data_IF_747690076730
#
_entry.id   IF_747690076730
#
_cell.length_a   1.000
_cell.length_b   1.000
_cell.length_c   1.000
_cell.angle_alpha   90.00
_cell.angle_beta   90.00
_cell.angle_gamma   90.00
#
_symmetry.space_group_name_H-M   'P 1'
#
loop_
_entity.id
_entity.type
_entity.pdbx_description
1 polymer ?
#
# COMPACT_ATOMS: atom_id res chain seq x y z
N UNK A 1 -18.64 56.58 -5.90
CA UNK A 1 -16.97 56.09 -4.95
C UNK A 1 -17.18 54.65 -5.77
N UNK A 2 -16.27 53.73 -6.41
CA UNK A 2 -16.40 52.31 -6.72
C UNK A 2 -15.87 51.83 -5.78
N UNK A 3 -16.05 51.42 -4.73
CA UNK A 3 -15.22 49.88 -4.15
C UNK A 3 -14.74 48.85 -4.90
N UNK A 4 -13.13 48.79 -4.65
CA UNK A 4 -12.23 48.01 -5.20
C UNK A 4 -12.51 47.03 -4.50
N UNK A 5 -13.28 45.78 -5.02
CA UNK A 5 -13.41 44.63 -4.39
C UNK A 5 -11.79 43.68 -4.55
N UNK A 6 -11.18 43.76 -3.28
CA UNK A 6 -9.89 43.12 -3.41
C UNK A 6 -10.03 41.22 -3.62
N UNK A 7 -10.07 41.04 -4.93
CA UNK A 7 -9.83 39.73 -4.94
C UNK A 7 -8.66 38.73 -4.30
N UNK A 8 -8.76 37.97 -3.28
CA UNK A 8 -8.08 37.25 -2.73
C UNK A 8 -6.98 36.32 -3.71
N UNK A 9 -5.76 36.30 -3.10
CA UNK A 9 -4.76 35.75 -4.06
C UNK A 9 -5.10 34.58 -3.86
N UNK A 10 -4.94 33.94 -5.23
CA UNK A 10 -5.27 32.54 -5.77
C UNK A 10 -3.91 31.33 -4.95
N UNK A 11 -4.68 30.78 -4.19
CA UNK A 11 -3.63 29.90 -3.41
C UNK A 11 -3.31 28.70 -4.17
N UNK A 12 -2.35 28.49 -4.34
CA UNK A 12 -1.27 27.47 -5.15
C UNK A 12 -1.56 26.09 -4.89
N UNK A 13 -1.44 25.05 -5.40
CA UNK A 13 -1.65 23.87 -5.07
C UNK A 13 -1.05 23.74 -3.53
N UNK A 14 -1.53 23.28 -2.74
CA UNK A 14 -1.12 22.85 -1.00
C UNK A 14 0.11 22.07 -1.54
N UNK A 15 1.06 22.10 -0.17
CA UNK A 15 2.19 21.82 -0.39
C UNK A 15 1.74 19.84 0.08
N UNK A 16 2.30 19.18 -0.73
CA UNK A 16 2.06 17.82 -0.21
C UNK A 16 3.37 17.31 0.28
N UNK A 17 3.08 16.61 1.88
CA UNK A 17 4.37 16.29 2.67
C UNK A 17 5.81 15.58 1.54
N UNK A 18 6.83 15.45 1.50
CA UNK A 18 7.95 15.20 1.11
C UNK A 18 8.65 14.53 1.90
N UNK A 19 8.82 13.30 1.71
CA UNK A 19 9.90 12.04 2.58
C UNK A 19 11.19 11.97 2.10
N UNK A 20 11.83 11.59 2.07
CA UNK A 20 13.26 11.06 1.60
C UNK A 20 13.30 9.35 1.86
N UNK A 21 13.63 9.19 0.52
CA UNK A 21 14.09 7.61 1.09
C UNK A 21 14.81 6.91 2.04
N UNK A 22 15.07 5.67 2.83
CA UNK A 22 16.06 5.04 3.26
C UNK A 22 17.51 5.42 2.88
N UNK A 23 18.10 5.67 3.73
CA UNK A 23 19.71 5.82 3.49
C UNK A 23 20.69 4.86 2.64
N UNK A 24 19.51 3.32 2.83
CA UNK A 24 20.34 2.40 1.70
C UNK A 24 19.50 2.50 0.40
N UNK A 25 18.39 2.82 0.06
CA UNK A 25 18.48 3.41 -1.21
C UNK A 25 19.13 3.79 -2.62
N UNK A 26 18.95 3.09 -3.40
CA UNK A 26 19.56 3.55 -4.38
C UNK A 26 19.41 4.58 -5.04
N UNK A 27 18.06 5.52 -4.54
CA UNK A 27 17.97 6.74 -5.48
C UNK A 27 17.70 7.96 -3.96
N UNK A 28 18.34 7.63 -2.87
CA UNK A 28 18.19 8.32 -1.78
C UNK A 28 18.80 9.75 -1.94
N UNK A 29 19.94 9.82 -2.83
CA UNK A 29 20.69 11.42 -2.81
C UNK A 29 19.87 11.75 -4.24
N UNK A 30 18.97 11.80 -4.95
CA UNK A 30 18.29 12.33 -6.15
C UNK A 30 16.91 12.01 -6.03
N UNK A 31 16.01 11.27 -5.64
CA UNK A 31 15.00 11.69 -5.21
C UNK A 31 13.90 11.63 -3.89
N UNK A 32 13.27 12.36 -3.97
CA UNK A 32 12.05 12.77 -2.69
C UNK A 32 10.88 11.76 -3.01
N UNK A 33 10.35 10.99 -1.95
CA UNK A 33 8.85 10.73 -2.17
C UNK A 33 8.25 11.91 -1.44
N UNK A 34 6.78 11.81 -2.64
CA UNK A 34 5.57 12.58 -2.64
C UNK A 34 4.57 11.52 -2.49
N UNK A 35 3.72 11.62 -1.35
CA UNK A 35 2.55 10.58 -1.33
C UNK A 35 1.21 11.51 -2.53
N UNK A 36 0.60 10.50 -3.17
CA UNK A 36 -0.35 10.57 -3.80
C UNK A 36 -1.63 11.13 -2.87
N UNK A 37 -2.37 12.56 -2.91
CA UNK A 37 -3.40 12.64 -2.09
C UNK A 37 -4.88 12.24 -2.65
N UNK A 38 -4.46 11.68 -4.20
CA UNK A 38 -5.52 11.10 -4.71
C UNK A 38 -6.10 9.72 -4.80
N UNK A 39 -7.03 8.94 -4.09
CA UNK A 39 -7.04 8.30 -3.83
C UNK A 39 -7.36 7.23 -5.85
N UNK A 40 -6.45 6.17 -5.68
CA UNK A 40 -6.57 5.39 -6.93
C UNK A 40 -6.56 4.38 -6.58
N UNK A 41 -7.25 3.61 -7.94
CA UNK A 41 -7.20 2.14 -7.70
C UNK A 41 -6.35 1.32 -8.81
N UNK A 42 -5.37 1.18 -8.21
CA UNK A 42 -3.97 -0.17 -9.23
C UNK A 42 -4.64 -1.17 -10.00
N UNK A 43 -4.53 -1.10 -11.14
CA UNK A 43 -4.57 -2.34 -12.08
C UNK A 43 -3.60 -3.32 -11.91
N UNK A 44 -3.78 -4.56 -11.21
CA UNK A 44 -2.78 -5.43 -11.04
C UNK A 44 -2.39 -6.14 -12.30
N UNK A 45 -1.50 -6.39 -13.27
CA UNK A 45 -1.32 -6.99 -14.06
C UNK A 45 -0.65 -8.10 -13.64
N UNK A 46 -0.97 -9.40 -14.28
CA UNK A 46 -0.25 -10.60 -13.74
C UNK A 46 -1.52 -11.54 -13.68
N UNK A 47 -1.05 -12.88 -13.25
CA UNK A 47 -1.75 -14.10 -12.96
C UNK A 47 -3.33 -13.11 -11.75
N UNK A 48 -4.42 -14.16 -11.85
CA UNK A 48 -5.28 -13.15 -11.31
C UNK A 48 -5.03 -13.73 -9.56
N UNK A 49 -5.59 -13.76 -8.74
CA UNK A 49 -4.93 -13.76 -7.40
C UNK A 49 -6.23 -14.64 -7.17
N UNK A 50 -5.51 -16.21 -6.33
CA UNK A 50 -5.82 -17.61 -6.64
C UNK A 50 -7.15 -17.45 -5.46
N UNK A 51 -7.90 -18.42 -5.68
CA UNK A 51 -9.39 -18.86 -4.91
C UNK A 51 -9.11 -19.25 -3.41
N UNK A 52 -9.77 -18.80 -3.09
CA UNK A 52 -9.76 -18.96 -1.10
C UNK A 52 -10.03 -20.45 -0.85
N UNK A 53 -11.01 -20.45 -1.36
CA UNK A 53 -11.86 -21.53 -1.13
C UNK A 53 -11.33 -23.01 -1.55
N UNK A 54 -10.31 -23.23 -2.39
CA UNK A 54 -9.84 -24.08 -2.40
C UNK A 54 -8.54 -24.90 -1.82
N UNK A 55 -8.18 -26.03 -1.30
CA UNK A 55 -6.82 -26.11 -0.36
C UNK A 55 -5.51 -25.98 -1.12
N UNK A 56 -5.75 -26.55 -2.37
CA UNK A 56 -5.14 -26.68 -3.55
C UNK A 56 -4.08 -25.05 -3.85
N UNK A 57 -5.18 -24.27 -3.41
CA UNK A 57 -4.99 -22.36 -4.10
C UNK A 57 -4.16 -22.09 -2.81
N UNK A 58 -4.74 -22.42 -1.60
CA UNK A 58 -4.50 -21.85 -0.42
C UNK A 58 -3.34 -20.93 0.07
N UNK A 59 -1.93 -21.53 -0.07
CA UNK A 59 -0.96 -20.93 0.01
C UNK A 59 -0.92 -19.98 -0.63
N UNK A 60 -1.10 -20.18 -1.78
CA UNK A 60 -0.78 -18.97 -3.13
C UNK A 60 -1.74 -17.78 -2.26
N UNK A 61 -2.83 -18.23 -2.13
CA UNK A 61 -3.82 -16.91 -1.85
C UNK A 61 -3.10 -16.37 -0.68
N UNK A 62 -3.00 -16.84 0.58
CA UNK A 62 -2.26 -16.44 1.49
C UNK A 62 -1.40 -15.36 1.20
N UNK A 63 -0.07 -15.92 0.45
CA UNK A 63 0.76 -15.07 -0.16
C UNK A 63 0.43 -13.94 -0.82
N UNK A 64 -1.00 -14.22 -1.69
CA UNK A 64 -1.19 -12.92 -3.03
C UNK A 64 -1.42 -11.87 -2.13
N UNK A 65 -2.56 -12.06 -1.04
CA UNK A 65 -3.22 -11.47 0.02
C UNK A 65 -1.94 -10.34 1.07
N UNK A 66 -0.82 -11.41 1.72
CA UNK A 66 -0.03 -10.42 2.21
C UNK A 66 0.86 -10.13 1.77
N UNK A 67 1.09 -9.92 0.51
CA UNK A 67 2.04 -9.45 -0.91
C UNK A 67 1.17 -8.11 -1.07
N UNK A 68 0.26 -8.02 -1.50
CA UNK A 68 -0.87 -6.51 -1.42
C UNK A 68 -1.40 -5.73 -0.27
N UNK A 69 -1.53 -6.16 0.71
CA UNK A 69 -2.26 -5.49 1.57
C UNK A 69 -1.11 -5.11 3.09
N UNK A 70 -0.36 -5.40 2.73
CA UNK A 70 0.78 -5.89 4.05
C UNK A 70 1.61 -4.86 3.58
N UNK A 71 2.41 -3.74 4.28
CA UNK A 71 4.01 -3.30 3.32
C UNK A 71 5.03 -4.20 4.16
N UNK A 72 6.15 -3.90 2.62
CA UNK A 72 7.04 -5.11 2.75
C UNK A 72 8.29 -4.18 2.44
N UNK A 73 9.39 -4.46 3.11
CA UNK A 73 10.83 -4.37 2.10
C UNK A 73 11.38 -6.04 1.83
N UNK A 74 10.97 -6.61 2.31
CA UNK A 74 11.63 -7.96 1.90
C UNK A 74 10.55 -9.71 2.00
N UNK A 75 10.84 -10.72 1.76
CA UNK A 75 9.90 -11.58 2.09
C UNK A 75 9.25 -12.05 3.50
N UNK A 76 10.63 -11.92 4.35
CA UNK A 76 10.90 -12.03 5.49
C UNK A 76 9.88 -10.83 6.60
N UNK A 77 9.25 -9.83 6.03
CA UNK A 77 8.22 -9.16 6.48
C UNK A 77 6.69 -9.78 6.59
N UNK A 78 6.83 -10.74 5.51
CA UNK A 78 5.54 -11.20 5.30
C UNK A 78 5.47 -12.85 6.10
N UNK A 79 6.58 -13.37 5.31
CA UNK A 79 6.70 -14.59 5.99
C UNK A 79 8.04 -15.23 6.47
N UNK A 80 9.09 -15.70 7.68
CA UNK A 80 9.43 -16.08 8.24
C UNK A 80 9.89 -17.51 7.21
N UNK A 81 10.99 -17.86 7.72
CA UNK A 81 11.61 -19.18 6.85
C UNK A 81 10.83 -20.48 7.52
N UNK A 82 10.19 -20.32 8.48
CA UNK A 82 9.84 -21.60 9.41
C UNK A 82 8.15 -21.79 9.27
N UNK A 83 7.67 -20.28 9.02
CA UNK A 83 6.29 -20.72 8.60
C UNK A 83 5.61 -20.95 7.54
N UNK A 84 4.36 -21.62 7.04
CA UNK A 84 3.40 -21.10 5.90
C UNK A 84 3.18 -20.33 5.45
N UNK A 85 2.48 -19.96 4.42
CA UNK A 85 1.79 -18.57 4.05
C UNK A 85 0.56 -18.62 4.60
N UNK A 86 -0.13 -19.45 4.85
CA UNK A 86 -1.38 -19.84 5.88
C UNK A 86 -1.09 -19.54 7.06
N UNK A 87 -0.17 -19.76 7.89
CA UNK A 87 0.48 -19.33 9.70
C UNK A 87 0.75 -17.91 9.64
N UNK A 88 1.30 -17.35 8.50
CA UNK A 88 1.96 -16.09 8.50
C UNK A 88 0.70 -15.29 8.36
N UNK A 89 -0.32 -15.22 7.47
CA UNK A 89 -1.41 -15.05 7.13
C UNK A 89 -2.39 -14.84 8.74
N UNK A 90 -2.40 -15.81 8.96
CA UNK A 90 -3.64 -15.93 10.40
C UNK A 90 -3.02 -15.19 11.14
N UNK A 91 -1.49 -14.85 11.09
CA UNK A 91 -0.85 -14.06 12.48
C UNK A 91 -1.01 -12.49 12.16
N UNK A 92 -1.28 -12.41 11.06
CA UNK A 92 -0.85 -10.89 10.62
C UNK A 92 -2.82 -10.42 10.18
N UNK A 93 -3.47 -11.47 10.34
CA UNK A 93 -4.77 -11.15 9.98
C UNK A 93 -5.39 -10.32 10.82
N UNK A 94 -5.33 -10.02 12.02
CA UNK A 94 -5.75 -9.53 13.15
C UNK A 94 -5.13 -7.90 12.81
N UNK A 95 -4.33 -7.45 12.31
CA UNK A 95 -3.86 -6.54 11.92
C UNK A 95 -4.08 -5.58 10.49
N UNK A 96 -4.96 -6.34 9.87
CA UNK A 96 -5.79 -5.98 8.83
C UNK A 96 -6.30 -4.92 8.94
N UNK A 97 -6.54 -3.65 8.03
CA UNK A 97 -8.07 -2.62 8.54
C UNK A 97 -9.20 -3.41 7.93
N UNK A 98 -10.41 -2.77 8.69
CA UNK A 98 -11.68 -3.37 8.28
C UNK A 98 -11.87 -3.06 6.84
N UNK A 99 -11.50 -2.15 5.96
CA UNK A 99 -11.59 -1.72 4.54
C UNK A 99 -11.01 -2.77 3.57
N UNK A 100 -9.66 -2.94 4.07
CA UNK A 100 -8.67 -4.54 3.46
C UNK A 100 -9.49 -5.58 3.77
N UNK A 101 -10.21 -5.73 4.80
CA UNK A 101 -11.03 -7.32 5.57
C UNK A 101 -12.26 -7.20 4.69
N UNK A 102 -12.99 -6.42 3.89
CA UNK A 102 -13.83 -6.07 2.94
C UNK A 102 -13.49 -6.54 1.51
N UNK A 103 -12.44 -6.93 1.15
CA UNK A 103 -11.97 -6.78 0.00
C UNK A 103 -11.51 -8.77 -0.01
N UNK A 104 -11.06 -9.25 1.19
CA UNK A 104 -10.83 -10.27 1.46
C UNK A 104 -11.71 -11.37 2.14
N UNK A 105 -12.78 -11.06 2.49
CA UNK A 105 -13.91 -11.76 3.27
C UNK A 105 -15.12 -11.53 2.30
#
# INVERSE_FOLDING_TARGET
>A
MRSVESKEPRRGRPFSEREMFQAGHPQVSSHINIKCMKPVVPVLLGPPVPRRDREDTRERYCRSILTLLFPWHSIQDLCDVDQTWQQAFAIRHASITYESCKIID
#
